data_IF_147491937571
#
_entry.id   IF_147491937571
#
_cell.length_a   1.000
_cell.length_b   1.000
_cell.length_c   1.000
_cell.angle_alpha   90.00
_cell.angle_beta   90.00
_cell.angle_gamma   90.00
#
_symmetry.space_group_name_H-M   'P 1'
#
loop_
_entity.id
_entity.type
_entity.pdbx_description
1 polymer ?
#
# COMPACT_ATOMS: atom_id res chain seq x y z
N UNK A 1 20.09 -10.97 -9.98
CA UNK A 1 18.56 -10.97 -10.38
C UNK A 1 18.81 -11.33 -12.38
N UNK A 2 18.21 -11.81 -12.79
CA UNK A 2 17.89 -11.53 -14.13
C UNK A 2 17.27 -10.03 -14.88
N UNK A 3 17.47 -9.21 -15.97
CA UNK A 3 16.21 -8.31 -16.40
C UNK A 3 15.33 -8.91 -16.61
N UNK A 4 13.95 -7.72 -16.70
CA UNK A 4 12.52 -7.77 -16.93
C UNK A 4 12.92 -8.78 -18.37
N UNK A 5 12.17 -10.40 -18.78
CA UNK A 5 12.25 -10.46 -19.98
C UNK A 5 10.94 -9.63 -20.48
N UNK A 6 10.93 -9.93 -22.13
CA UNK A 6 9.59 -10.40 -22.77
C UNK A 6 9.09 -11.35 -22.10
N UNK A 7 7.38 -10.92 -22.09
CA UNK A 7 6.37 -9.78 -22.77
C UNK A 7 6.59 -8.12 -21.65
N UNK A 8 7.75 -8.28 -20.99
CA UNK A 8 7.52 -7.33 -19.81
C UNK A 8 6.70 -7.45 -18.92
N UNK A 9 5.94 -8.22 -18.47
CA UNK A 9 4.93 -8.47 -17.47
C UNK A 9 5.64 -9.15 -16.07
N UNK A 10 4.62 -8.96 -14.95
CA UNK A 10 5.45 -9.02 -13.65
C UNK A 10 5.47 -10.62 -13.73
N UNK A 11 4.85 -11.88 -14.19
CA UNK A 11 4.41 -13.10 -14.42
C UNK A 11 5.47 -13.81 -14.71
N UNK A 12 6.41 -12.70 -16.06
CA UNK A 12 7.63 -13.38 -17.12
C UNK A 12 8.86 -12.61 -16.02
N UNK A 13 8.79 -12.15 -15.45
CA UNK A 13 10.08 -11.43 -14.61
C UNK A 13 9.77 -12.46 -13.47
N UNK A 14 9.31 -12.89 -12.70
CA UNK A 14 8.45 -13.72 -11.81
C UNK A 14 9.48 -15.25 -12.10
N UNK A 15 9.04 -15.55 -13.15
CA UNK A 15 9.41 -16.93 -13.81
C UNK A 15 10.99 -17.22 -14.05
N UNK A 16 11.32 -15.75 -14.72
CA UNK A 16 13.35 -15.55 -14.92
C UNK A 16 14.24 -15.41 -13.60
N UNK A 17 13.35 -14.95 -12.71
CA UNK A 17 13.55 -14.51 -11.73
C UNK A 17 13.44 -16.22 -10.56
N UNK A 18 12.63 -17.11 -11.01
CA UNK A 18 12.98 -18.37 -10.46
C UNK A 18 13.41 -19.45 -11.26
N UNK A 19 13.95 -19.40 -12.55
CA UNK A 19 14.08 -19.87 -13.05
C UNK A 19 15.83 -19.66 -13.39
N UNK A 20 16.46 -18.27 -12.43
CA UNK A 20 17.88 -17.83 -12.47
C UNK A 20 18.38 -18.23 -11.10
N UNK A 21 17.39 -18.75 -9.95
CA UNK A 21 17.31 -19.49 -8.84
C UNK A 21 17.28 -20.80 -8.88
N UNK A 22 16.76 -21.68 -9.73
CA UNK A 22 16.67 -23.18 -9.88
C UNK A 22 15.78 -23.43 -8.71
N UNK A 23 14.63 -22.63 -8.61
CA UNK A 23 13.35 -22.95 -7.47
C UNK A 23 12.10 -21.36 -7.98
N UNK A 24 11.18 -21.98 -8.69
CA UNK A 24 10.06 -21.82 -8.98
C UNK A 24 9.79 -20.45 -8.11
N UNK A 25 9.27 -18.85 -8.98
CA UNK A 25 8.11 -18.55 -7.70
C UNK A 25 6.93 -18.08 -8.55
N UNK A 26 5.91 -18.78 -7.66
CA UNK A 26 4.39 -18.72 -8.10
C UNK A 26 3.89 -17.58 -7.80
N UNK A 27 3.07 -17.02 -8.77
CA UNK A 27 2.16 -15.67 -7.94
C UNK A 27 0.48 -16.69 -7.66
N UNK A 28 0.07 -16.12 -7.00
CA UNK A 28 -1.38 -16.49 -6.75
C UNK A 28 -2.15 -15.13 -5.93
N UNK A 29 -3.12 -14.90 -6.65
CA UNK A 29 -4.28 -14.38 -6.25
C UNK A 29 -5.64 -14.97 -5.40
N UNK A 30 -5.22 -14.52 -3.84
CA UNK A 30 -6.05 -15.00 -2.69
C UNK A 30 -6.64 -14.02 -2.27
N UNK A 31 -7.88 -14.06 -1.73
CA UNK A 31 -8.82 -12.82 -1.01
C UNK A 31 -8.46 -12.90 0.72
N UNK A 32 -7.78 -11.61 0.98
CA UNK A 32 -7.00 -11.06 2.41
C UNK A 32 -8.19 -10.74 2.98
N UNK A 33 -8.42 -10.48 4.05
CA UNK A 33 -9.05 -9.73 5.43
C UNK A 33 -7.99 -8.68 5.46
N UNK A 34 -8.75 -7.42 5.61
CA UNK A 34 -8.01 -6.00 5.24
C UNK A 34 -6.48 -6.00 6.31
N UNK A 35 -7.07 -6.82 8.11
CA UNK A 35 -6.15 -7.55 8.96
C UNK A 35 -4.80 -8.04 8.09
N UNK A 36 -5.17 -8.63 7.04
CA UNK A 36 -3.51 -8.91 6.45
C UNK A 36 -2.60 -8.22 6.03
N UNK A 37 -1.65 -8.69 5.34
CA UNK A 37 -1.08 -7.62 4.32
C UNK A 37 -0.82 -7.87 2.99
N UNK A 38 -0.49 -7.28 1.78
CA UNK A 38 -0.98 -6.48 0.93
C UNK A 38 -0.46 -7.70 -0.06
N UNK A 39 0.87 -8.42 0.51
CA UNK A 39 1.44 -9.64 -0.28
C UNK A 39 1.91 -10.30 0.88
N UNK A 40 2.09 -11.71 0.58
CA UNK A 40 2.91 -12.26 1.39
C UNK A 40 3.96 -13.89 0.41
N UNK A 41 5.33 -13.68 0.75
CA UNK A 41 6.17 -15.02 0.57
C UNK A 41 6.11 -16.02 1.67
N UNK A 42 6.01 -16.88 0.85
CA UNK A 42 5.49 -18.68 0.77
C UNK A 42 6.52 -19.37 0.97
N UNK A 43 7.89 -19.65 1.44
CA UNK A 43 8.59 -20.00 0.89
C UNK A 43 8.19 -21.64 1.00
N UNK A 44 8.42 -22.93 0.08
CA UNK A 44 7.98 -24.07 0.09
C UNK A 44 9.48 -24.75 -0.49
N UNK A 45 8.97 -26.59 0.23
CA UNK A 45 10.53 -26.79 -0.37
C UNK A 45 10.83 -26.97 -2.32
N UNK A 46 10.07 -26.66 -2.87
CA UNK A 46 9.97 -26.69 -4.47
C UNK A 46 9.41 -25.69 -5.11
N UNK A 47 8.98 -24.55 -4.49
CA UNK A 47 9.23 -23.62 -4.81
C UNK A 47 8.33 -22.31 -3.93
N UNK A 48 8.66 -21.25 -4.32
CA UNK A 48 8.52 -19.87 -3.44
C UNK A 48 7.35 -19.52 -4.21
N UNK A 49 5.66 -19.00 -3.22
CA UNK A 49 4.84 -18.68 -3.30
C UNK A 49 4.46 -17.05 -3.14
N UNK A 50 4.28 -16.47 -3.92
CA UNK A 50 3.44 -14.91 -3.79
C UNK A 50 2.20 -14.73 -3.63
N UNK A 51 1.66 -15.11 -2.61
CA UNK A 51 -0.10 -15.04 -1.97
C UNK A 51 0.06 -13.42 -2.19
N UNK A 52 -1.04 -12.94 -3.01
CA UNK A 52 -1.58 -11.62 -3.07
C UNK A 52 -2.77 -11.21 -3.31
N UNK A 53 -3.35 -10.37 -2.57
CA UNK A 53 -4.89 -10.03 -2.22
C UNK A 53 -5.70 -9.83 -3.52
N UNK A 54 -6.23 -10.55 -3.93
CA UNK A 54 -7.22 -10.65 -5.26
C UNK A 54 -7.86 -8.99 -5.27
N UNK A 55 -8.10 -8.34 -4.42
CA UNK A 55 -8.95 -7.37 -4.50
C UNK A 55 -8.07 -5.72 -5.16
N UNK A 56 -6.84 -5.97 -4.97
CA UNK A 56 -5.99 -4.99 -5.10
C UNK A 56 -5.97 -4.47 -6.48
N UNK A 57 -6.15 -3.22 -6.78
CA UNK A 57 -6.11 -2.58 -8.28
C UNK A 57 -4.78 -3.03 -8.97
N UNK A 58 -4.50 -3.36 -10.24
CA UNK A 58 -3.16 -3.98 -10.75
C UNK A 58 -2.01 -3.24 -10.65
N UNK A 59 -1.94 -1.79 -10.50
CA UNK A 59 -0.86 -1.05 -9.87
C UNK A 59 -0.11 -1.30 -8.43
N UNK A 60 -1.27 -1.55 -7.61
CA UNK A 60 -0.95 -1.92 -6.30
C UNK A 60 -0.36 -3.64 -5.92
N UNK A 61 -1.33 -4.60 -6.99
CA UNK A 61 -0.72 -5.79 -6.50
C UNK A 61 0.18 -5.66 -7.19
N UNK A 62 1.23 -5.48 -8.57
CA UNK A 62 2.42 -4.94 -9.15
C UNK A 62 3.30 -4.90 -7.80
N UNK A 63 3.06 -3.63 -7.00
CA UNK A 63 3.99 -3.26 -6.12
C UNK A 63 3.94 -4.33 -4.95
N UNK A 64 2.68 -5.09 -4.82
CA UNK A 64 2.64 -5.70 -3.65
C UNK A 64 3.70 -7.07 -4.29
N UNK A 65 3.24 -7.73 -5.06
CA UNK A 65 4.30 -8.56 -5.38
C UNK A 65 6.05 -8.35 -5.51
N UNK A 66 6.09 -7.04 -6.17
CA UNK A 66 7.66 -6.59 -6.53
C UNK A 66 8.36 -6.55 -4.72
N UNK A 67 7.80 -5.89 -4.04
CA UNK A 67 7.60 -6.00 -2.12
C UNK A 67 7.95 -7.54 -1.74
N UNK A 68 7.61 -8.38 -2.15
CA UNK A 68 7.82 -9.43 -1.80
C UNK A 68 9.05 -9.99 -2.86
N UNK A 69 9.23 -9.88 -4.24
CA UNK A 69 10.32 -10.41 -5.02
C UNK A 69 11.86 -9.31 -3.84
N UNK A 70 11.20 -8.26 -3.45
CA UNK A 70 12.60 -7.36 -2.92
C UNK A 70 13.09 -8.17 -1.87
N UNK A 71 12.06 -8.71 -0.79
CA UNK A 71 12.34 -9.28 0.27
C UNK A 71 13.39 -10.50 -0.06
N UNK A 72 12.53 -11.07 -0.76
CA UNK A 72 13.53 -12.70 -1.47
C UNK A 72 14.41 -12.38 -1.72
N UNK A 73 15.35 -11.31 -2.67
CA UNK A 73 16.16 -10.66 -3.32
C UNK A 73 17.18 -10.01 -2.47
N UNK A 74 16.64 -9.62 -1.23
CA UNK A 74 17.42 -8.97 -0.23
C UNK A 74 17.89 -9.86 0.74
N UNK A 75 17.06 -11.23 0.68
CA UNK A 75 17.31 -12.05 1.85
C UNK A 75 17.12 -12.15 3.15
N UNK A 76 15.70 -11.14 3.09
CA UNK A 76 15.36 -10.62 4.21
C UNK A 76 13.98 -12.07 4.69
N UNK A 77 14.12 -12.47 5.85
CA UNK A 77 13.60 -13.23 6.27
C UNK A 77 11.99 -13.21 6.24
N UNK A 78 11.01 -12.92 4.98
CA UNK A 78 9.94 -12.88 5.18
C UNK A 78 9.49 -13.92 6.22
N UNK A 79 8.74 -13.66 7.32
CA UNK A 79 8.04 -14.41 8.04
C UNK A 79 6.44 -13.99 7.60
N UNK A 80 5.94 -15.09 6.68
CA UNK A 80 4.79 -15.14 6.37
C UNK A 80 3.52 -14.52 7.38
N UNK A 81 3.93 -14.37 8.52
CA UNK A 81 2.13 -14.47 9.47
C UNK A 81 3.14 -13.37 10.79
N UNK A 82 4.33 -12.98 11.11
CA UNK A 82 5.21 -12.50 12.30
C UNK A 82 4.93 -10.86 12.31
N UNK A 83 4.31 -10.52 13.17
CA UNK A 83 4.16 -9.06 13.63
C UNK A 83 5.33 -8.12 13.69
N UNK A 84 6.79 -8.91 13.53
CA UNK A 84 8.31 -8.72 14.17
C UNK A 84 8.56 -8.19 12.91
N UNK A 85 8.43 -8.00 12.10
CA UNK A 85 9.43 -7.83 11.14
C UNK A 85 9.90 -6.28 11.13
N UNK A 86 11.35 -6.38 11.37
CA UNK A 86 12.33 -4.68 11.38
C UNK A 86 11.23 -3.65 10.61
N UNK A 87 11.19 -2.60 10.63
CA UNK A 87 10.92 -1.95 10.02
C UNK A 87 11.36 -1.08 8.87
N UNK A 88 12.88 -1.27 9.30
CA UNK A 88 14.04 -1.12 8.58
C UNK A 88 13.97 -1.55 7.32
N UNK A 89 13.90 -2.91 7.40
CA UNK A 89 13.85 -3.74 6.51
C UNK A 89 12.59 -3.76 5.70
N UNK A 90 11.68 -3.61 6.29
CA UNK A 90 10.69 -3.47 4.98
C UNK A 90 10.08 -2.31 4.83
N UNK A 91 11.20 -1.16 4.91
CA UNK A 91 11.60 0.09 4.39
C UNK A 91 12.81 -0.35 3.41
N UNK A 92 13.36 -0.80 3.47
CA UNK A 92 14.48 -1.22 2.50
C UNK A 92 13.86 -1.88 1.21
N UNK A 93 12.43 -3.28 1.44
CA UNK A 93 11.94 -3.99 0.67
C UNK A 93 11.40 -3.01 -0.07
N UNK A 94 10.52 -1.47 0.46
CA UNK A 94 9.99 -1.04 -0.14
C UNK A 94 10.70 -0.18 -1.61
N UNK A 95 11.82 0.36 -0.96
CA UNK A 95 12.83 0.91 -1.59
C UNK A 95 13.14 0.30 -2.80
N UNK A 96 13.46 -0.91 -2.66
CA UNK A 96 13.83 -2.33 -3.78
C UNK A 96 12.35 -2.18 -4.73
N UNK A 97 11.38 -2.31 -3.82
CA UNK A 97 10.12 -2.38 -4.98
C UNK A 97 10.17 -1.43 -5.73
N UNK A 98 10.28 0.09 -5.35
CA UNK A 98 10.17 1.06 -6.49
C UNK A 98 11.31 0.70 -7.56
N UNK A 99 12.22 0.54 -6.99
CA UNK A 99 13.72 0.22 -8.02
C UNK A 99 12.91 -0.62 -9.31
N UNK A 100 12.50 -1.57 -8.81
CA UNK A 100 12.17 -2.94 -9.33
C UNK A 100 11.02 -2.19 -10.63
N UNK A 101 10.25 -1.66 -9.69
CA UNK A 101 8.93 -1.32 -10.62
C UNK A 101 9.66 -0.75 -11.51
N UNK A 102 10.60 0.67 -11.53
CA UNK A 102 10.75 1.69 -12.26
C UNK A 102 11.85 0.41 -13.36
N UNK A 103 12.74 -0.43 -12.94
CA UNK A 103 13.33 -1.28 -14.65
C UNK A 103 12.72 -2.00 -15.04
N UNK A 104 11.27 -2.69 -14.90
CA UNK A 104 10.32 -3.13 -15.59
C UNK A 104 9.57 -2.33 -16.27
N UNK A 105 8.90 -0.86 -16.05
CA UNK A 105 8.49 -0.40 -16.96
C UNK A 105 10.01 0.41 -17.98
N UNK A 106 11.08 0.55 -17.30
CA UNK A 106 12.11 1.10 -18.80
C UNK A 106 12.49 -0.34 -20.04
N UNK A 107 12.19 -1.41 -19.18
CA UNK A 107 12.98 -2.23 -19.87
C UNK A 107 11.37 -2.36 -21.36
N UNK A 108 10.16 -2.40 -20.89
CA UNK A 108 8.80 -2.50 -21.62
C UNK A 108 9.02 -0.80 -22.34
N UNK A 109 9.59 -0.13 -22.27
CA UNK A 109 9.69 1.62 -23.01
C UNK A 109 10.81 1.42 -24.19
N UNK A 110 11.77 0.56 -23.78
CA UNK A 110 13.13 0.18 -24.46
C UNK A 110 12.76 -0.84 -26.02
N UNK A 111 11.38 -1.76 -25.69
CA UNK A 111 11.10 -2.45 -27.11
C UNK A 111 9.88 -1.91 -27.63
N UNK A 112 9.31 -1.59 -27.40
CA UNK A 112 8.43 -0.37 -28.11
C UNK A 112 9.18 0.63 -28.86
N UNK A 113 10.06 1.43 -28.35
CA UNK A 113 10.91 2.19 -29.34
C UNK A 113 11.85 1.33 -30.39
N UNK A 114 11.90 -0.02 -30.31
CA UNK A 114 12.96 -0.95 -31.13
C UNK A 114 11.85 -1.59 -32.54
N UNK A 115 10.34 -1.59 -32.34
CA UNK A 115 9.95 -1.61 -33.04
C UNK A 115 8.38 -0.95 -33.90
N UNK A 116 8.29 0.23 -33.86
CA UNK A 116 7.70 0.90 -34.31
C UNK A 116 8.34 2.33 -34.13
N UNK A 117 8.57 3.16 -35.27
CA UNK A 117 9.16 4.62 -35.75
C UNK A 117 9.40 5.05 -34.43
N UNK A 118 10.77 5.92 -35.10
CA UNK A 118 11.33 6.94 -33.87
C UNK A 118 10.16 8.33 -33.87
N UNK A 119 9.83 8.48 -32.73
CA UNK A 119 8.99 9.98 -32.47
C UNK A 119 10.20 11.13 -32.93
N UNK A 120 10.33 11.42 -33.86
CA UNK A 120 10.96 12.82 -34.03
C UNK A 120 9.74 13.45 -32.83
N UNK A 121 10.19 13.87 -31.61
CA UNK A 121 9.58 15.17 -30.79
C UNK A 121 10.38 15.35 -29.90
N UNK A 122 11.29 16.53 -29.60
CA UNK A 122 11.89 17.25 -29.14
C UNK A 122 10.02 17.32 -27.99
N UNK A 123 10.25 17.11 -27.29
CA UNK A 123 9.10 17.37 -25.94
C UNK A 123 9.12 18.89 -25.66
N UNK A 124 7.84 19.17 -26.49
CA UNK A 124 7.70 20.89 -26.01
C UNK A 124 7.07 20.59 -25.05
N UNK A 125 7.40 20.81 -24.04
CA UNK A 125 6.80 21.66 -22.59
C UNK A 125 6.06 22.75 -23.36
N UNK A 126 4.69 22.09 -22.58
CA UNK A 126 3.58 22.80 -22.56
C UNK A 126 2.68 22.96 -21.04
N UNK A 127 3.03 24.41 -20.73
CA UNK A 127 2.72 25.38 -19.56
C UNK A 127 1.35 24.11 -18.67
N UNK A 128 0.39 24.65 -19.62
CA UNK A 128 -1.36 23.72 -19.57
C UNK A 128 -1.07 22.25 -18.91
N UNK A 129 -0.86 21.30 -19.31
CA UNK A 129 -0.24 20.31 -19.14
C UNK A 129 0.74 19.76 -17.75
N UNK A 130 1.88 20.57 -17.52
CA UNK A 130 2.09 20.36 -16.27
C UNK A 130 1.52 21.31 -15.33
N UNK A 131 0.25 22.28 -15.37
CA UNK A 131 -0.20 22.72 -14.37
C UNK A 131 -1.50 21.66 -13.89
N UNK A 132 -2.12 20.97 -15.09
CA UNK A 132 -3.17 19.59 -15.09
C UNK A 132 -2.79 18.68 -14.40
N UNK A 133 -1.44 18.25 -14.83
CA UNK A 133 -0.84 17.13 -14.01
C UNK A 133 -0.44 17.58 -12.53
N UNK A 134 0.39 18.24 -12.12
CA UNK A 134 0.35 19.14 -10.36
C UNK A 134 -1.07 19.54 -10.27
N UNK A 135 -2.13 19.57 -10.52
CA UNK A 135 -3.29 19.77 -9.88
C UNK A 135 -3.71 18.60 -9.51
N UNK A 136 -3.68 17.71 -10.14
CA UNK A 136 -3.60 15.74 -10.26
C UNK A 136 -3.01 15.78 -9.20
N UNK A 137 -1.53 15.47 -8.92
CA UNK A 137 -0.81 15.19 -8.03
C UNK A 137 -1.08 16.22 -6.87
N UNK A 138 -1.82 16.94 -6.52
CA UNK A 138 -1.93 17.96 -5.10
C UNK A 138 -3.16 17.18 -4.98
N UNK A 139 -3.96 17.29 -5.91
CA UNK A 139 -6.02 16.33 -5.18
C UNK A 139 -5.53 14.72 -4.46
N UNK A 140 -4.34 13.80 -5.09
CA UNK A 140 -3.69 12.80 -5.03
C UNK A 140 -3.39 13.05 -3.64
N UNK A 141 -2.78 14.01 -3.42
CA UNK A 141 -2.01 14.51 -1.86
C UNK A 141 -2.57 14.74 -1.19
N UNK A 142 -4.03 15.27 -1.38
CA UNK A 142 -4.40 16.04 -0.21
C UNK A 142 -5.60 14.62 0.16
N UNK A 143 -5.78 13.41 -0.75
CA UNK A 143 -6.66 12.08 -0.56
C UNK A 143 -6.27 11.26 0.40
N UNK A 144 -4.55 11.58 0.36
CA UNK A 144 -3.98 10.56 0.81
C UNK A 144 -3.54 11.02 2.43
N UNK A 145 -3.70 12.51 2.78
CA UNK A 145 -3.45 13.16 3.99
C UNK A 145 -4.58 13.36 4.70
N UNK A 146 -6.08 12.80 3.77
CA UNK A 146 -7.16 13.17 4.49
C UNK A 146 -7.53 11.53 5.33
N UNK A 147 -7.05 10.45 4.20
CA UNK A 147 -6.68 8.92 4.57
C UNK A 147 -6.16 8.77 5.96
N UNK A 148 -4.95 8.93 5.36
CA UNK A 148 -3.40 8.98 6.63
C UNK A 148 -4.36 9.52 8.27
N UNK A 149 -5.02 10.73 8.26
CA UNK A 149 -5.51 11.56 8.98
C UNK A 149 -6.65 10.45 10.00
N UNK A 150 -7.29 9.75 9.28
CA UNK A 150 -8.31 9.07 9.62
C UNK A 150 -8.18 7.38 10.01
N UNK A 151 -7.11 6.99 9.44
CA UNK A 151 -6.46 6.01 9.95
C UNK A 151 -4.62 6.08 10.25
N UNK A 152 -4.59 6.28 11.74
CA UNK A 152 -3.56 6.79 12.29
C UNK A 152 -3.04 5.58 12.63
N UNK A 153 -3.72 4.55 13.42
CA UNK A 153 -3.77 3.29 13.41
C UNK A 153 -2.89 2.10 12.32
N UNK A 154 -3.09 2.44 11.61
CA UNK A 154 -2.69 2.20 10.13
C UNK A 154 -1.40 1.91 9.63
N UNK A 155 -0.61 0.68 9.64
CA UNK A 155 0.58 0.56 9.36
C UNK A 155 0.63 0.80 8.11
N UNK A 156 0.41 2.00 7.47
CA UNK A 156 1.05 2.07 6.37
C UNK A 156 2.86 2.62 6.01
N UNK A 157 3.50 1.61 5.71
CA UNK A 157 4.98 1.39 5.21
C UNK A 157 5.15 2.74 4.30
N UNK A 158 5.76 3.75 4.83
CA UNK A 158 6.16 4.90 3.73
C UNK A 158 7.49 5.44 3.84
N UNK A 159 8.08 5.16 2.23
CA UNK A 159 9.41 5.25 2.43
C UNK A 159 9.66 6.87 2.28
N UNK A 160 8.68 7.62 2.76
CA UNK A 160 8.50 9.13 2.95
C UNK A 160 9.20 9.24 4.69
N UNK A 161 9.97 8.46 4.99
CA UNK A 161 11.17 9.02 6.20
C UNK A 161 11.44 10.20 6.56
N UNK A 162 10.37 10.67 7.43
CA UNK A 162 11.38 12.30 7.59
C UNK A 162 12.68 12.92 7.65
N UNK A 163 13.14 11.54 6.96
CA UNK A 163 15.19 11.98 6.78
C UNK A 163 14.91 12.13 4.87
N UNK A 164 15.55 12.86 4.73
CA UNK A 164 16.11 12.99 3.72
C UNK A 164 16.17 11.50 2.92
N UNK A 165 16.31 10.64 2.43
CA UNK A 165 17.03 9.46 1.74
C UNK A 165 18.08 10.44 1.03
N UNK A 166 18.93 10.07 0.44
CA UNK A 166 19.94 10.25 -0.51
C UNK A 166 19.70 10.63 -1.79
N UNK A 167 18.89 10.35 -2.31
CA UNK A 167 18.12 10.25 -3.40
C UNK A 167 16.70 10.79 -3.47
N UNK A 168 16.47 12.26 -3.72
CA UNK A 168 15.55 13.14 -3.51
C UNK A 168 14.49 12.35 -4.75
N UNK A 169 13.38 11.63 -4.49
CA UNK A 169 12.55 11.26 -5.09
C UNK A 169 11.69 11.82 -5.56
N UNK A 170 12.26 12.58 -6.71
CA UNK A 170 11.40 13.67 -7.47
C UNK A 170 10.57 12.90 -8.26
N UNK A 171 9.57 13.80 -8.58
CA UNK A 171 8.83 13.51 -10.13
C UNK A 171 7.65 12.35 -10.24
N UNK A 172 7.81 11.13 -11.33
CA UNK A 172 7.18 10.19 -11.06
C UNK A 172 6.97 8.97 -10.29
N UNK A 173 8.13 8.36 -10.05
CA UNK A 173 8.46 8.09 -8.66
C UNK A 173 7.75 8.07 -7.37
N UNK A 174 7.70 9.79 -6.73
CA UNK A 174 6.64 10.45 -5.75
C UNK A 174 5.41 10.12 -6.17
N UNK A 175 4.68 10.24 -7.26
CA UNK A 175 3.42 9.49 -7.96
C UNK A 175 3.29 8.34 -7.59
N UNK A 176 4.10 7.70 -8.08
CA UNK A 176 3.76 5.89 -8.30
C UNK A 176 3.30 5.70 -6.80
N UNK A 177 4.78 5.77 -5.90
CA UNK A 177 4.10 5.72 -4.21
C UNK A 177 3.33 6.11 -3.76
N UNK A 178 2.52 7.23 -3.95
CA UNK A 178 1.68 8.39 -3.41
C UNK A 178 0.37 7.56 -3.88
N UNK A 179 0.09 6.92 -5.36
CA UNK A 179 -0.60 5.94 -5.70
C UNK A 179 -1.03 4.54 -4.63
N UNK A 180 0.13 3.84 -4.86
CA UNK A 180 0.21 3.09 -3.96
C UNK A 180 -0.36 3.37 -2.97
N UNK A 181 0.32 4.23 -1.47
CA UNK A 181 -0.47 4.23 -0.09
C UNK A 181 -1.62 4.92 -0.44
N UNK A 182 -2.22 5.43 -0.97
CA UNK A 182 -3.46 5.74 -0.93
C UNK A 182 -4.74 4.04 -1.39
N UNK A 183 -3.97 2.95 -2.50
CA UNK A 183 -4.40 2.29 -2.37
C UNK A 183 -4.61 1.19 -1.16
N UNK A 184 -3.39 1.31 -0.41
CA UNK A 184 -3.18 0.49 0.78
C UNK A 184 -4.24 1.11 1.87
N UNK A 185 -4.38 2.24 2.16
CA UNK A 185 -5.21 2.97 2.83
C UNK A 185 -6.88 2.76 2.19
N UNK A 186 -7.22 2.32 1.54
CA UNK A 186 -7.99 2.16 0.60
C UNK A 186 -8.68 0.60 0.81
N UNK A 187 -7.74 -0.19 0.53
CA UNK A 187 -8.23 -1.85 1.27
C UNK A 187 -8.26 -1.86 2.59
N UNK A 188 -7.62 -1.14 3.50
CA UNK A 188 -7.62 -0.66 5.08
C UNK A 188 -8.87 -0.56 5.11
N UNK A 189 -9.91 0.56 4.59
CA UNK A 189 -11.08 0.83 4.76
C UNK A 189 -12.19 -0.49 4.26
N UNK A 190 -11.97 -1.08 3.55
CA UNK A 190 -12.73 -1.82 2.67
C UNK A 190 -13.83 -2.63 3.41
N UNK A 191 -13.61 -3.31 5.01
CA UNK A 191 -14.48 -3.41 5.57
C UNK A 191 -15.70 -2.73 6.21
N UNK A 192 -15.77 -1.34 6.02
CA UNK A 192 -16.57 -0.06 6.11
C UNK A 192 -17.29 0.03 4.85
N UNK A 193 -16.75 -0.05 3.64
CA UNK A 193 -17.24 0.21 2.16
C UNK A 193 -18.52 -0.16 1.87
N UNK A 194 -19.56 0.10 2.23
CA UNK A 194 -21.15 -0.74 1.52
C UNK A 194 -21.37 -0.19 0.20
N UNK A 195 -21.74 -1.66 -0.44
CA UNK A 195 -22.50 -1.42 -1.37
C UNK A 195 -23.76 -0.89 -1.52
N UNK A 196 -24.25 -0.46 -0.48
CA UNK A 196 -25.82 0.20 -0.37
C UNK A 196 -25.45 2.13 -0.56
N UNK A 197 -24.14 2.02 0.25
CA UNK A 197 -23.80 3.62 0.13
C UNK A 197 -23.45 3.59 -1.26
N UNK A 198 -22.92 3.37 -1.88
CA UNK A 198 -22.03 3.39 -3.53
C UNK A 198 -23.21 3.61 -4.51
N UNK A 199 -24.13 2.76 -4.23
CA UNK A 199 -25.66 2.32 -5.47
C UNK A 199 -26.50 3.97 -4.83
N UNK A 200 -26.64 4.13 -3.72
CA UNK A 200 -27.14 5.53 -2.98
C UNK A 200 -26.72 6.59 -4.03
N UNK A 201 -25.33 6.82 -3.58
CA UNK A 201 -24.31 7.74 -4.51
C UNK A 201 -24.71 7.75 -5.88
N UNK A 202 -24.13 6.85 -6.35
CA UNK A 202 -24.52 6.68 -8.02
C UNK A 202 -26.01 6.91 -8.76
N UNK A 203 -27.32 6.45 -7.84
CA UNK A 203 -28.64 7.03 -7.87
C UNK A 203 -28.66 8.92 -7.60
N UNK A 204 -28.24 9.18 -6.96
CA UNK A 204 -28.24 10.59 -6.70
C UNK A 204 -27.74 11.33 -7.76
N UNK A 205 -26.18 10.83 -7.84
CA UNK A 205 -25.40 11.09 -9.22
C UNK A 205 -26.34 11.31 -10.42
N UNK A 206 -26.64 10.26 -11.01
CA UNK A 206 -27.55 10.23 -11.86
C UNK A 206 -29.26 11.28 -12.35
N UNK A 207 -29.51 11.10 -11.31
CA UNK A 207 -31.03 12.40 -10.77
C UNK A 207 -30.08 13.74 -11.40
N UNK A 208 -29.09 13.82 -10.65
CA UNK A 208 -28.50 15.31 -11.36
C UNK A 208 -27.55 15.29 -12.40
N UNK A 209 -27.93 13.92 -13.37
CA UNK A 209 -27.41 13.99 -14.44
C UNK A 209 -25.62 14.55 -14.43
N UNK A 210 -25.16 13.84 -13.71
CA UNK A 210 -23.67 14.20 -14.28
C UNK A 210 -23.43 13.07 -14.71
N UNK A 211 -22.24 13.37 -15.69
CA UNK A 211 -21.50 12.18 -16.46
C UNK A 211 -21.05 10.90 -15.94
N UNK A 212 -21.16 10.01 -16.40
CA UNK A 212 -20.63 8.41 -15.87
C UNK A 212 -19.31 8.52 -15.27
N UNK A 213 -17.97 9.34 -15.73
CA UNK A 213 -17.25 9.49 -15.13
C UNK A 213 -17.23 9.83 -13.73
N UNK A 214 -18.23 11.46 -13.60
CA UNK A 214 -18.22 11.98 -12.52
C UNK A 214 -19.10 11.21 -11.20
N UNK A 215 -19.83 10.66 -12.21
CA UNK A 215 -21.17 10.16 -11.23
C UNK A 215 -20.22 8.82 -10.28
N UNK A 216 -19.06 8.07 -11.00
CA UNK A 216 -18.66 7.15 -10.82
C UNK A 216 -17.48 7.43 -9.40
N UNK A 217 -16.94 8.86 -9.83
CA UNK A 217 -15.90 9.50 -8.84
C UNK A 217 -16.85 9.68 -7.61
N UNK A 218 -18.10 10.38 -7.74
CA UNK A 218 -18.73 10.60 -6.40
C UNK A 218 -19.52 9.26 -5.92
N UNK A 219 -19.76 8.58 -6.36
CA UNK A 219 -20.15 7.41 -5.50
C UNK A 219 -19.01 6.51 -5.00
N UNK A 220 -18.01 6.23 -5.46
CA UNK A 220 -16.49 5.78 -4.75
C UNK A 220 -16.31 7.03 -3.56
N UNK A 221 -16.46 8.24 -3.53
CA UNK A 221 -15.95 9.38 -2.56
C UNK A 221 -17.01 9.28 -2.11
N UNK A 222 -18.45 9.02 -1.76
CA UNK A 222 -19.53 9.08 -0.72
C UNK A 222 -19.00 7.47 -0.49
N UNK A 223 -18.81 6.11 -0.78
CA UNK A 223 -18.57 5.37 0.25
C UNK A 223 -17.58 5.12 0.96
N UNK A 224 -16.14 6.28 0.72
CA UNK A 224 -15.05 6.32 1.31
C UNK A 224 -15.38 7.14 2.73
N UNK A 225 -15.87 8.17 1.83
CA UNK A 225 -16.28 9.17 3.69
C UNK A 225 -16.85 8.42 4.18
N UNK A 226 -18.30 7.70 4.05
CA UNK A 226 -18.71 7.59 4.87
C UNK A 226 -17.87 5.94 5.87
N UNK A 227 -17.31 5.05 4.76
CA UNK A 227 -16.66 4.26 5.49
C UNK A 227 -15.69 5.08 6.47
N UNK A 228 -14.64 5.83 6.22
CA UNK A 228 -13.56 6.60 7.00
C UNK A 228 -14.64 7.18 8.31
N UNK A 229 -15.72 7.39 8.27
CA UNK A 229 -16.43 8.36 9.53
C UNK A 229 -17.15 6.93 10.29
N UNK A 230 -17.66 5.65 9.44
CA UNK A 230 -17.69 4.84 10.56
C UNK A 230 -16.82 3.96 10.81
N UNK A 231 -15.33 3.97 10.40
CA UNK A 231 -14.24 3.15 11.23
C UNK A 231 -13.80 4.53 12.42
N UNK A 232 -13.44 5.55 12.03
CA UNK A 232 -13.52 6.04 12.88
C UNK A 232 -14.33 6.69 14.54
N UNK A 233 -15.75 6.54 14.23
CA UNK A 233 -16.44 6.19 15.18
C UNK A 233 -16.85 4.83 15.56
N UNK A 234 -15.85 3.59 15.08
CA UNK A 234 -15.52 2.20 15.90
C UNK A 234 -16.74 1.44 15.46
N UNK A 235 -17.67 1.49 14.43
CA UNK A 235 -18.79 1.00 14.00
C UNK A 235 -17.96 -0.05 13.60
N UNK A 236 -19.03 -1.58 13.61
CA UNK A 236 -18.50 -2.99 12.81
C UNK A 236 -18.27 -2.37 11.79
N UNK A 237 -17.91 -3.55 11.09
CA UNK A 237 -17.46 -3.65 9.67
C UNK A 237 -19.50 -4.07 9.60
N UNK A 238 -19.32 -3.20 7.71
CA UNK A 238 -20.48 -3.91 7.08
C UNK A 238 -20.43 -5.22 6.83
N UNK A 239 -21.76 -5.68 7.00
CA UNK A 239 -22.43 -7.49 5.97
C UNK A 239 -22.04 -7.59 4.81
N UNK A 240 -22.05 -6.36 3.78
CA UNK A 240 -22.13 -6.32 2.45
C UNK A 240 -20.85 -5.10 1.62
N UNK A 241 -19.52 -5.56 2.13
CA UNK A 241 -18.61 -5.32 1.53
C UNK A 241 -18.95 -4.89 0.24
N UNK A 242 -18.19 -3.72 -0.06
CA UNK A 242 -18.30 -3.17 -1.64
C UNK A 242 -17.06 -3.84 -2.42
N UNK A 243 -16.77 -4.76 -3.02
CA UNK A 243 -15.92 -5.37 -4.26
C UNK A 243 -15.28 -4.57 -5.27
N UNK A 244 -14.55 -3.40 -4.38
CA UNK A 244 -14.19 -2.03 -5.65
C UNK A 244 -12.55 -2.11 -6.53
N UNK A 245 -12.97 -3.40 -7.18
CA UNK A 245 -11.81 -3.53 -8.15
C UNK A 245 -11.94 -3.26 -9.42
N UNK A 246 -11.80 -2.25 -9.66
CA UNK A 246 -11.69 -1.77 -11.05
C UNK A 246 -10.01 -2.52 -11.92
N UNK A 247 -10.75 -2.70 -12.92
CA UNK A 247 -9.30 -3.50 -13.92
C UNK A 247 -8.72 -2.01 -14.38
N UNK A 248 -7.43 -2.02 -13.24
CA UNK A 248 -6.54 -0.56 -14.35
C UNK A 248 -5.75 -1.27 -15.12
N UNK A 249 -4.73 -0.82 -15.53
CA UNK A 249 -3.75 -1.65 -16.88
C UNK A 249 -2.27 -1.44 -15.24
N UNK A 250 -1.91 -2.29 -15.47
CA UNK A 250 -0.46 -2.16 -14.74
C UNK A 250 0.61 -1.25 -15.08
N UNK A 251 0.49 -0.16 -16.08
CA UNK A 251 1.10 0.93 -16.20
C UNK A 251 0.90 1.79 -16.54
N UNK A 252 -0.53 2.19 -16.49
CA UNK A 252 -1.30 3.68 -16.03
C UNK A 252 -1.14 4.49 -15.06
N UNK A 253 0.00 4.32 -14.34
CA UNK A 253 -0.36 5.22 -13.39
C UNK A 253 -0.52 6.73 -13.74
N UNK A 254 -0.43 7.36 -14.55
CA UNK A 254 -1.40 8.42 -14.90
C UNK A 254 -2.63 8.04 -14.61
N UNK A 255 -3.71 7.64 -15.42
CA UNK A 255 -4.75 7.19 -15.14
C UNK A 255 -5.39 6.68 -13.95
N UNK A 256 -4.52 6.35 -13.25
CA UNK A 256 -4.68 5.79 -11.88
C UNK A 256 -4.92 7.22 -10.92
N UNK A 257 -3.35 8.32 -11.29
CA UNK A 257 -3.47 9.17 -10.72
C UNK A 257 -5.23 10.51 -11.13
N UNK A 258 -5.41 10.16 -12.19
CA UNK A 258 -6.43 10.95 -12.33
C UNK A 258 -7.70 10.84 -11.90
N UNK A 259 -8.18 9.25 -12.03
CA UNK A 259 -9.41 8.75 -11.21
C UNK A 259 -9.55 9.32 -9.67
N UNK A 260 -8.24 8.86 -8.67
CA UNK A 260 -8.19 9.20 -7.74
C UNK A 260 -7.99 10.55 -7.07
N UNK A 261 -7.73 11.89 -7.98
CA UNK A 261 -7.86 12.89 -8.32
C UNK A 261 -9.19 13.39 -8.57
N UNK A 262 -10.21 12.50 -8.74
CA UNK A 262 -11.48 12.91 -9.28
C UNK A 262 -12.28 12.46 -8.07
N UNK A 263 -12.14 11.42 -7.09
CA UNK A 263 -12.14 10.96 -6.29
C UNK A 263 -12.22 12.55 -5.20
N UNK A 264 -10.88 12.20 -5.01
CA UNK A 264 -10.29 13.57 -4.01
C UNK A 264 -11.07 14.63 -4.11
N UNK A 265 -11.70 15.07 -5.56
CA UNK A 265 -12.50 16.48 -5.57
C UNK A 265 -13.70 16.04 -5.15
N UNK A 266 -14.16 15.05 -5.97
CA UNK A 266 -15.78 14.71 -5.28
C UNK A 266 -15.85 14.73 -3.83
N UNK A 267 -14.48 13.90 -3.25
CA UNK A 267 -15.04 14.04 -1.74
C UNK A 267 -14.91 15.51 -1.07
N UNK A 268 -14.48 16.27 -1.50
CA UNK A 268 -14.55 17.72 -0.67
C UNK A 268 -15.51 18.79 -1.33
N UNK A 269 -15.64 18.37 -2.52
CA UNK A 269 -17.25 19.71 -3.27
C UNK A 269 -17.91 18.85 -3.88
N UNK A 270 -18.59 18.02 -3.83
CA UNK A 270 -19.67 17.02 -3.86
C UNK A 270 -20.83 17.80 -3.03
N UNK A 271 -22.01 18.03 -3.12
CA UNK A 271 -22.79 17.96 -2.08
C UNK A 271 -23.39 16.82 -2.26
N UNK A 272 -23.77 15.79 -3.00
CA UNK A 272 -24.00 14.45 -3.09
C UNK A 272 -23.21 13.58 -2.35
N UNK A 273 -22.01 13.59 -1.55
CA UNK A 273 -20.94 13.02 -0.83
C UNK A 273 -21.37 13.73 0.38
N UNK A 274 -21.64 15.04 0.63
CA UNK A 274 -21.76 15.44 2.23
C UNK A 274 -23.53 15.26 2.49
N UNK A 275 -24.53 14.88 1.46
CA UNK A 275 -25.78 14.16 1.83
C UNK A 275 -25.61 12.91 2.34
N UNK A 276 -24.59 12.10 1.83
CA UNK A 276 -24.81 10.30 1.64
C UNK A 276 -23.84 10.72 3.06
N UNK A 277 -22.93 11.04 3.51
CA UNK A 277 -22.48 11.24 4.97
C UNK A 277 -22.95 11.07 5.92
N UNK A 278 -24.03 12.70 5.74
CA UNK A 278 -25.07 13.26 6.40
C UNK A 278 -26.27 11.89 7.11
N UNK A 279 -26.30 10.90 6.00
CA UNK A 279 -27.68 10.11 5.91
C UNK A 279 -27.08 8.77 6.36
N UNK A 280 -25.61 8.42 6.37
CA UNK A 280 -25.26 6.76 6.58
C UNK A 280 -23.89 6.97 7.58
N UNK A 281 -23.31 8.25 8.35
CA UNK A 281 -22.99 8.09 9.20
C UNK A 281 -23.50 8.68 10.20
N UNK A 282 -24.33 8.11 11.24
CA UNK A 282 -25.06 8.75 12.11
C UNK A 282 -24.86 9.69 13.28
N UNK A 283 -25.22 10.92 13.49
CA UNK A 283 -24.40 12.15 14.42
C UNK A 283 -24.48 11.02 15.87
N UNK A 284 -23.29 10.77 16.26
CA UNK A 284 -22.66 10.39 17.47
C UNK A 284 -23.17 12.21 18.54
N UNK A 285 -24.49 12.13 18.72
CA UNK A 285 -24.91 13.11 19.43
C UNK A 285 -26.03 12.03 20.65
N UNK A 286 -25.84 12.43 22.15
CA UNK A 286 -25.80 11.11 22.84
C UNK A 286 -25.20 9.67 23.10
N UNK A 287 -24.05 9.70 23.92
CA UNK A 287 -24.07 9.45 25.22
C UNK A 287 -22.53 10.10 25.52
N UNK A 288 -22.60 10.87 26.24
CA UNK A 288 -21.23 11.02 27.04
C UNK A 288 -22.21 11.64 28.73
N UNK A 289 -22.33 10.76 28.94
CA UNK A 289 -23.02 10.14 30.62
C UNK A 289 -22.82 9.10 30.57
N UNK A 290 -21.42 8.56 31.17
CA UNK A 290 -21.12 7.62 31.72
C UNK A 290 -19.64 6.86 31.56
N UNK A 291 -18.65 7.70 31.72
CA UNK A 291 -17.40 7.13 32.26
C UNK A 291 -17.66 5.54 32.69
N UNK A 292 -16.84 4.98 31.88
CA UNK A 292 -16.20 3.70 32.58
C UNK A 292 -15.12 3.11 30.79
N UNK A 293 -13.94 2.78 31.41
CA UNK A 293 -12.57 2.28 30.11
C UNK A 293 -12.49 0.86 30.06
N UNK A 294 -13.44 0.96 28.67
CA UNK A 294 -13.13 -0.28 27.72
C UNK A 294 -12.04 -0.58 28.01
N UNK A 295 -11.90 -2.01 28.53
CA UNK A 295 -10.08 -2.35 28.41
C UNK A 295 -10.43 -3.45 27.40
N UNK A 296 -9.37 -3.28 26.57
CA UNK A 296 -9.56 -4.50 25.34
C UNK A 296 -9.67 -5.89 26.05
N UNK A 297 -10.46 -6.99 25.23
CA UNK A 297 -10.80 -8.33 25.44
C UNK A 297 -9.14 -9.12 25.68
N UNK A 298 -8.13 -8.70 24.93
CA UNK A 298 -6.74 -9.39 25.16
C UNK A 298 -5.99 -9.27 26.36
N UNK A 299 -6.51 -8.48 27.19
CA UNK A 299 -6.12 -8.62 28.67
C UNK A 299 -6.27 -9.40 29.69
N UNK A 300 -7.30 -9.57 29.50
CA UNK A 300 -7.84 -10.75 30.57
C UNK A 300 -7.68 -12.06 29.99
N UNK A 301 -6.45 -12.74 29.72
CA UNK A 301 -6.15 -14.09 29.34
C UNK A 301 -4.79 -14.53 30.51
N UNK A 302 -4.11 -13.40 30.85
CA UNK A 302 -3.05 -13.70 32.06
C UNK A 302 -3.14 -13.46 33.16
N UNK A 303 -3.64 -14.51 34.11
CA UNK A 303 -3.61 -14.47 35.33
C UNK A 303 -1.85 -14.68 35.63
N UNK A 304 -1.14 -13.54 35.94
CA UNK A 304 0.24 -13.71 36.43
C UNK A 304 0.28 -14.60 37.81
N UNK A 305 0.16 -15.39 38.18
CA UNK A 305 0.98 -15.34 39.53
C UNK A 305 2.21 -15.21 39.57
N UNK A 306 2.31 -14.50 40.41
CA UNK A 306 4.22 -14.36 40.78
C UNK A 306 5.09 -15.51 40.99
N UNK A 307 6.03 -15.87 39.94
CA UNK A 307 6.71 -17.01 40.56
C UNK A 307 7.68 -16.26 41.73
N UNK A 308 8.47 -17.44 42.38
CA UNK A 308 9.46 -16.74 43.76
C UNK A 308 10.67 -16.74 43.86
N UNK A 309 11.03 -15.50 44.13
CA UNK A 309 12.31 -14.85 44.11
C UNK A 309 13.51 -15.95 44.35
N UNK A 310 14.44 -16.41 43.79
CA UNK A 310 15.48 -17.02 43.61
C UNK A 310 16.01 -18.08 43.46
N UNK A 311 16.94 -17.89 42.26
CA UNK A 311 18.30 -18.81 41.84
C UNK A 311 18.74 -17.95 41.07
N UNK A 312 20.08 -18.20 41.74
CA UNK A 312 21.52 -17.27 41.06
C UNK A 312 22.62 -17.75 40.22
N UNK A 313 22.81 -16.80 38.96
CA UNK A 313 23.81 -17.26 38.48
C UNK A 313 24.54 -18.52 38.46
N UNK A 314 25.24 -18.58 36.88
CA UNK A 314 26.17 -18.99 36.57
C UNK A 314 26.46 -18.43 34.88
N UNK A 315 28.24 -17.67 34.88
CA UNK A 315 28.43 -17.07 33.82
C UNK A 315 29.64 -17.86 32.93
N UNK A 316 29.74 -16.92 31.88
CA UNK A 316 30.73 -17.63 30.94
C UNK A 316 31.42 -16.40 30.48
N UNK A 317 32.49 -16.99 30.96
CA UNK A 317 33.83 -15.21 30.55
C UNK A 317 34.18 -15.21 28.90
N UNK A 318 34.28 -14.22 27.93
CA UNK A 318 35.16 -13.62 27.08
C UNK A 318 35.71 -12.79 26.84
N UNK A 319 37.04 -13.22 27.53
CA UNK A 319 38.00 -12.00 27.26
C UNK A 319 38.77 -11.56 26.12
N UNK A 320 38.26 -10.35 25.83
CA UNK A 320 38.89 -9.72 24.81
C UNK A 320 40.36 -9.25 25.01
N UNK A 321 41.33 -9.44 23.69
CA UNK A 321 42.66 -9.13 23.54
C UNK A 321 42.75 -7.93 22.91
N UNK A 322 43.99 -7.49 23.58
CA UNK A 322 44.40 -5.71 22.64
C UNK A 322 45.94 -6.05 23.00
N UNK A 323 46.30 -5.68 22.23
CA UNK A 323 47.80 -5.81 21.50
C UNK A 323 48.91 -5.09 22.12
N UNK A 324 50.36 -5.34 22.38
CA UNK A 324 50.97 -4.70 22.89
C UNK A 324 52.57 -4.61 21.82
N UNK A 325 52.55 -3.53 21.14
CA UNK A 325 53.66 -3.58 20.26
C UNK A 325 55.25 -2.93 21.67
N UNK A 326 56.29 -3.87 21.34
CA UNK A 326 57.42 -2.72 21.51
C UNK A 326 58.92 -4.28 21.68
N UNK A 327 59.57 -3.73 20.66
CA UNK A 327 61.01 -4.52 20.22
C UNK A 327 61.64 -4.86 21.35
N UNK A 328 63.24 -5.72 20.69
CA UNK A 328 64.03 -6.11 22.20
C UNK A 328 65.63 -5.14 21.74
N UNK A 329 66.39 -5.62 23.31
CA UNK A 329 67.81 -5.68 22.68
C UNK A 329 67.99 -7.12 23.44
N UNK A 330 69.00 -7.90 23.79
CA UNK A 330 69.53 -8.67 24.19
C UNK A 330 70.38 -9.91 23.27
#
# INVERSE_FOLDING_TARGET
MPPPPEPYTLEAWCQAIGDSRGRPLVIRDERFDAEYPSGVLVPLDRADYILVDASLPMLARTQSVLHEVAHLVLGHAGNALHSDIDPALEAEAELAADLLYQQMIRAAAKSGSRHGERPARLRSWRPSTWWADRRTDWHVNQLWIKLRAGLPDATIVSTTTGVPLPVEIGGSRHRHRRVIEVHDALRLLRPWCSRQVHASAQRRAHRYRLDSATAAAVADAATLAVALRRRQAAFPAVHDPLDTTPPVDVSDVRGETRRLARISCAWHDSPVVAAEVARWAPVVATINASDEPRHSPLAQMLSVAPLPEGIARRGRSSRAVQPQHSRPPG
#
